data_IF_587535504340
#
_entry.id   IF_587535504340
#
_cell.length_a   1.000
_cell.length_b   1.000
_cell.length_c   1.000
_cell.angle_alpha   90.00
_cell.angle_beta   90.00
_cell.angle_gamma   90.00
#
_symmetry.space_group_name_H-M   'P 1'
#
loop_
_entity.id
_entity.type
_entity.pdbx_description
1 polymer ?
#
# COMPACT_ATOMS: atom_id res chain seq x y z
N UNK A 1 9.43 15.72 6.83
CA UNK A 1 8.32 14.72 7.32
C UNK A 1 8.52 13.14 6.71
N UNK A 2 8.29 11.99 6.90
CA UNK A 2 8.06 11.33 6.70
C UNK A 2 6.80 10.18 6.74
N UNK A 3 6.55 9.87 5.44
CA UNK A 3 4.87 8.93 5.75
C UNK A 3 5.33 7.54 5.35
N UNK A 4 4.25 6.58 5.87
CA UNK A 4 4.14 4.96 5.50
C UNK A 4 2.85 5.49 5.04
N UNK A 5 2.55 4.68 4.41
CA UNK A 5 0.89 4.71 3.54
C UNK A 5 0.74 3.03 2.83
N UNK A 6 -0.26 2.19 3.43
CA UNK A 6 -0.71 1.16 3.07
C UNK A 6 -1.92 1.03 2.34
N UNK A 7 -1.74 0.28 1.37
CA UNK A 7 -3.34 0.58 0.81
C UNK A 7 -3.99 -1.39 0.86
N UNK A 8 -5.28 -0.70 1.72
CA UNK A 8 -6.09 -1.59 1.63
C UNK A 8 -7.19 -1.61 1.14
N UNK A 9 -8.17 -3.18 1.21
CA UNK A 9 -8.97 -3.29 0.71
C UNK A 9 -10.15 -3.54 1.67
N UNK A 10 -11.42 -2.80 2.22
CA UNK A 10 -12.33 -3.66 3.43
C UNK A 10 -12.69 -4.68 3.05
N UNK A 11 -12.84 -5.50 3.71
CA UNK A 11 -12.72 -6.85 4.09
C UNK A 11 -13.88 -7.39 3.71
N UNK A 12 -14.94 -7.86 2.72
CA UNK A 12 -16.17 -7.59 2.14
C UNK A 12 -16.22 -9.07 1.46
N UNK A 13 -16.85 -9.96 1.90
CA UNK A 13 -16.93 -11.39 1.01
C UNK A 13 -17.52 -11.59 -0.29
N UNK A 14 -16.37 -12.46 -1.22
CA UNK A 14 -16.12 -11.66 -2.69
C UNK A 14 -15.87 -10.64 -3.19
N UNK A 15 -15.37 -9.53 -2.12
CA UNK A 15 -14.51 -8.79 -3.07
C UNK A 15 -13.03 -8.73 -2.89
N UNK A 16 -12.42 -9.38 -1.90
CA UNK A 16 -11.19 -9.70 -1.24
C UNK A 16 -10.58 -10.62 -1.90
N UNK A 17 -9.51 -10.88 -2.28
CA UNK A 17 -8.44 -12.37 -2.23
C UNK A 17 -9.11 -12.94 -3.08
N UNK A 18 -10.41 -12.93 -4.48
CA UNK A 18 -11.45 -13.68 -4.75
C UNK A 18 -10.25 -15.16 -5.71
N UNK A 19 -9.44 -15.25 -5.92
CA UNK A 19 -8.26 -16.21 -6.53
C UNK A 19 -8.73 -17.32 -5.38
N UNK A 20 -8.58 -16.88 -4.08
CA UNK A 20 -8.31 -18.01 -3.07
C UNK A 20 -10.46 -18.76 -3.24
N UNK A 21 -11.09 -17.94 -3.88
CA UNK A 21 -12.26 -19.13 -3.99
C UNK A 21 -12.37 -20.13 -4.07
N UNK A 22 -11.69 -21.00 -4.86
CA UNK A 22 -11.62 -22.57 -5.03
C UNK A 22 -11.53 -23.24 -4.09
N UNK A 23 -11.16 -22.72 -3.65
CA UNK A 23 -10.42 -23.48 -2.73
C UNK A 23 -10.88 -23.20 -0.75
N UNK A 24 -11.42 -21.65 -0.75
CA UNK A 24 -11.66 -22.05 0.64
C UNK A 24 -13.11 -20.36 0.34
N UNK A 25 -13.64 -20.85 1.39
CA UNK A 25 -15.08 -19.81 1.63
C UNK A 25 -15.26 -18.57 1.88
N UNK A 26 -15.86 -17.98 0.66
CA UNK A 26 -15.78 -15.93 1.38
C UNK A 26 -15.75 -15.88 2.53
N UNK A 27 -15.94 -16.45 3.45
CA UNK A 27 -16.18 -15.96 4.69
C UNK A 27 -14.37 -16.43 5.32
N UNK A 28 -13.87 -17.33 5.16
CA UNK A 28 -12.71 -17.76 5.79
C UNK A 28 -11.90 -17.05 5.06
N UNK A 29 -11.80 -16.95 3.72
CA UNK A 29 -11.31 -15.74 2.88
C UNK A 29 -10.91 -13.99 3.49
N UNK A 30 -12.20 -13.46 4.10
CA UNK A 30 -12.36 -12.13 5.01
C UNK A 30 -11.41 -12.70 6.16
N UNK A 31 -11.68 -13.75 6.94
CA UNK A 31 -10.84 -13.91 8.19
C UNK A 31 -9.01 -13.80 7.53
N UNK A 32 -8.87 -14.88 6.70
CA UNK A 32 -7.65 -14.62 6.44
C UNK A 32 -7.28 -13.80 6.06
N UNK A 33 -7.55 -12.58 5.51
CA UNK A 33 -7.34 -11.22 4.49
C UNK A 33 -7.30 -10.32 6.11
N UNK A 34 -8.47 -10.52 6.99
CA UNK A 34 -8.14 -9.70 8.04
C UNK A 34 -6.90 -9.92 8.95
N UNK A 35 -6.47 -11.01 8.89
CA UNK A 35 -4.92 -11.74 9.44
C UNK A 35 -3.82 -10.61 8.71
N UNK A 36 -3.54 -11.34 7.77
CA UNK A 36 -2.78 -10.03 6.58
C UNK A 36 -2.67 -8.91 6.86
N UNK A 37 -3.77 -8.05 6.78
CA UNK A 37 -3.55 -6.73 7.29
C UNK A 37 -3.51 -6.42 8.61
N UNK A 38 -3.81 -7.44 9.90
CA UNK A 38 -3.90 -7.39 11.00
C UNK A 38 -2.22 -7.41 11.24
N UNK A 39 -1.34 -8.07 10.81
CA UNK A 39 0.08 -8.47 10.86
C UNK A 39 0.96 -7.68 10.08
N UNK A 40 0.43 -6.90 9.46
CA UNK A 40 1.07 -5.69 8.20
C UNK A 40 1.43 -4.49 8.72
N UNK A 41 -0.17 -4.02 9.30
CA UNK A 41 0.19 -3.09 10.45
C UNK A 41 0.68 -2.90 11.81
N UNK A 42 0.31 -3.98 12.40
CA UNK A 42 1.39 -4.37 13.75
C UNK A 42 2.81 -4.29 13.31
N UNK A 43 3.46 -4.70 12.38
CA UNK A 43 4.69 -4.68 11.84
C UNK A 43 5.12 -3.22 11.49
N UNK A 44 4.43 -2.39 10.74
CA UNK A 44 4.56 -1.24 10.10
C UNK A 44 4.36 -0.52 11.37
N UNK A 45 3.50 -0.82 12.65
CA UNK A 45 3.31 0.72 13.69
C UNK A 45 4.53 0.59 14.51
N UNK A 46 5.41 -0.20 14.38
CA UNK A 46 7.01 -0.64 14.56
C UNK A 46 7.73 0.67 14.27
N UNK A 47 7.43 1.55 13.52
CA UNK A 47 8.29 2.28 12.63
C UNK A 47 8.09 3.06 14.02
N UNK A 48 9.27 4.19 13.99
CA UNK A 48 9.32 5.54 14.65
C UNK A 48 9.79 6.52 13.21
N UNK A 49 9.51 7.76 13.92
CA UNK A 49 9.75 8.86 12.92
C UNK A 49 9.38 8.69 11.53
N UNK A 50 8.17 7.78 11.78
CA UNK A 50 7.38 7.88 10.32
C UNK A 50 5.73 7.96 10.99
N UNK A 51 5.50 8.95 10.77
CA UNK A 51 3.42 8.64 9.89
C UNK A 51 2.84 7.86 9.03
N UNK A 52 1.82 7.05 9.69
CA UNK A 52 1.59 5.75 9.20
C UNK A 52 0.06 5.95 8.73
N UNK A 53 -0.19 6.13 7.49
CA UNK A 53 -1.92 5.64 7.10
C UNK A 53 -2.52 4.90 6.40
N UNK A 54 -3.69 4.60 6.27
CA UNK A 54 -4.63 3.13 6.03
C UNK A 54 -4.98 4.15 4.92
N UNK A 55 -4.74 3.53 3.78
CA UNK A 55 -5.40 4.16 2.19
C UNK A 55 -6.49 3.37 2.13
N UNK A 56 -7.75 3.60 2.18
CA UNK A 56 -8.96 2.41 1.80
C UNK A 56 -9.60 2.49 0.80
N UNK A 57 -9.61 1.31 0.63
CA UNK A 57 -10.34 0.88 -0.91
C UNK A 57 -11.99 -0.18 -0.37
N UNK A 58 -13.16 0.54 -0.84
CA UNK A 58 -13.60 1.42 -1.91
C UNK A 58 -13.95 2.53 -0.70
N UNK A 59 -14.24 2.31 0.59
CA UNK A 59 -14.44 3.38 1.62
C UNK A 59 -13.50 3.16 2.68
N UNK A 60 -12.82 4.20 3.92
CA UNK A 60 -12.73 3.88 5.13
C UNK A 60 -13.76 3.37 5.87
N UNK A 61 -14.87 3.55 5.62
CA UNK A 61 -16.46 3.21 6.35
C UNK A 61 -16.68 1.85 6.36
N UNK A 62 -15.91 1.11 7.22
CA UNK A 62 -15.92 -0.18 7.43
C UNK A 62 -15.35 -0.56 8.84
N UNK A 63 -16.06 -0.81 9.65
CA UNK A 63 -15.76 -1.48 11.00
C UNK A 63 -14.50 -2.06 11.12
N UNK A 64 -14.22 -3.03 10.40
CA UNK A 64 -12.94 -3.26 10.88
C UNK A 64 -11.42 -2.45 10.92
N UNK A 65 -12.10 -1.56 9.29
CA UNK A 65 -10.80 -0.74 9.25
C UNK A 65 -10.90 0.52 10.69
N UNK A 66 -11.85 0.83 10.59
CA UNK A 66 -12.23 1.75 11.77
C UNK A 66 -11.23 1.14 13.17
N UNK A 67 -11.44 -0.26 13.34
CA UNK A 67 -11.44 -0.73 14.43
C UNK A 67 -9.66 -0.75 14.46
N UNK A 68 -8.58 -1.07 13.28
CA UNK A 68 -7.56 -0.99 13.10
C UNK A 68 -6.76 0.49 13.37
N UNK A 69 -7.66 1.44 12.81
CA UNK A 69 -7.17 3.05 12.83
C UNK A 69 -7.29 3.32 14.34
N UNK A 70 -7.95 2.58 14.92
CA UNK A 70 -8.26 3.33 16.58
C UNK A 70 -7.44 2.58 17.16
N UNK A 71 -6.82 0.99 17.09
CA UNK A 71 -5.84 0.23 18.14
C UNK A 71 -4.65 0.68 17.52
N UNK A 72 -4.53 0.94 16.58
CA UNK A 72 -2.95 1.17 16.15
C UNK A 72 -2.43 2.87 15.92
N UNK A 73 -3.96 3.60 16.31
CA UNK A 73 -3.48 5.13 16.19
C UNK A 73 -3.19 5.97 14.72
N UNK A 74 -3.58 4.95 13.52
CA UNK A 74 -3.26 5.43 12.32
C UNK A 74 -4.11 6.51 12.02
N UNK A 75 -3.92 7.29 10.85
CA UNK A 75 -4.75 7.90 9.97
C UNK A 75 -5.09 7.55 9.15
N UNK A 76 -6.60 8.00 8.14
CA UNK A 76 -7.07 6.77 7.41
C UNK A 76 -8.16 8.15 6.36
N UNK A 77 -7.77 7.39 5.09
CA UNK A 77 -7.96 8.23 4.16
C UNK A 77 -8.75 7.39 2.73
N UNK A 78 -9.61 7.73 2.15
CA UNK A 78 -10.27 6.82 0.96
C UNK A 78 -9.38 6.86 -0.16
N UNK A 79 -8.76 5.62 -1.21
CA UNK A 79 -8.00 5.68 -2.01
C UNK A 79 -9.20 6.43 -3.16
N UNK A 80 -8.41 7.60 -4.00
CA UNK A 80 -9.35 8.23 -4.86
C UNK A 80 -8.19 8.36 -6.15
N UNK A 81 -9.05 7.43 -7.44
CA UNK A 81 -8.96 7.09 -8.92
C UNK A 81 -9.54 6.25 -9.54
N UNK A 82 -9.43 5.92 -10.91
CA UNK A 82 -10.43 4.91 -11.29
C UNK A 82 -9.62 3.94 -10.93
N UNK A 83 -8.35 3.46 -11.42
CA UNK A 83 -7.21 2.42 -11.56
C UNK A 83 -6.53 2.68 -10.31
N UNK A 84 -5.11 1.41 -9.79
CA UNK A 84 -4.27 1.29 -8.84
C UNK A 84 -3.12 2.13 -9.55
N UNK A 85 -3.14 2.81 -10.47
CA UNK A 85 -2.34 3.92 -10.70
C UNK A 85 -2.82 5.46 -10.95
N UNK A 86 -3.79 5.76 -10.42
CA UNK A 86 -4.26 6.90 -10.61
C UNK A 86 -4.48 7.35 -9.18
N UNK A 87 -4.46 6.03 -7.88
CA UNK A 87 -4.45 6.07 -6.64
C UNK A 87 -3.42 6.40 -5.64
N UNK A 88 -2.50 5.67 -6.18
CA UNK A 88 -0.93 5.66 -6.14
C UNK A 88 -0.87 7.18 -6.36
N UNK A 89 -0.80 7.64 -7.83
CA UNK A 89 -0.21 9.09 -7.59
C UNK A 89 -0.83 10.22 -7.19
N UNK A 90 -2.52 10.12 -6.87
CA UNK A 90 -3.39 11.24 -5.73
C UNK A 90 -2.74 10.84 -4.28
N UNK A 91 -2.85 9.41 -4.01
CA UNK A 91 -2.37 9.41 -2.52
C UNK A 91 -0.93 10.08 -2.25
N UNK A 92 0.42 9.83 -2.77
CA UNK A 92 1.31 10.96 -3.13
C UNK A 92 1.07 12.52 -3.07
N UNK A 93 0.49 12.86 -4.14
CA UNK A 93 0.42 14.53 -4.26
C UNK A 93 -0.50 14.83 -3.21
N UNK A 94 -1.24 13.91 -2.45
CA UNK A 94 -2.07 14.41 -1.13
C UNK A 94 -1.31 14.77 -0.44
N UNK A 95 -0.29 13.87 0.28
CA UNK A 95 0.34 13.82 0.97
C UNK A 95 1.69 14.44 0.79
N UNK A 96 2.24 15.10 -0.38
CA UNK A 96 3.40 15.71 -0.51
C UNK A 96 2.71 17.05 0.00
N UNK A 97 1.52 17.19 -0.66
CA UNK A 97 0.99 19.15 -0.21
C UNK A 97 0.39 19.07 1.03
N UNK A 98 0.49 17.92 2.17
CA UNK A 98 0.51 18.09 3.36
C UNK A 98 1.81 18.18 4.03
N UNK A 99 2.92 18.06 3.00
CA UNK A 99 4.24 18.72 3.67
C UNK A 99 5.49 17.48 3.86
N UNK A 100 4.45 16.04 4.09
CA UNK A 100 5.77 14.87 3.58
C UNK A 100 6.30 15.33 2.46
N UNK A 101 7.73 14.62 2.61
CA UNK A 101 9.16 15.05 1.72
C UNK A 101 9.28 13.53 1.26
N UNK A 102 9.36 12.42 1.76
CA UNK A 102 9.56 11.06 1.61
C UNK A 102 8.31 10.13 2.07
N UNK A 103 7.79 9.29 1.15
CA UNK A 103 7.01 8.48 1.28
C UNK A 103 7.16 7.30 1.08
N UNK A 104 6.37 6.34 1.26
CA UNK A 104 6.89 5.05 1.31
C UNK A 104 4.74 4.14 1.06
N UNK A 105 4.82 3.50 0.17
CA UNK A 105 3.38 3.17 -0.14
C UNK A 105 3.85 1.70 -0.34
N UNK A 106 3.24 0.94 0.45
CA UNK A 106 2.73 -0.90 0.56
C UNK A 106 1.63 -1.37 0.17
N UNK A 107 1.13 -2.31 -0.29
CA UNK A 107 0.14 -3.13 -0.32
C UNK A 107 -0.38 -4.04 1.35
N UNK A 108 -1.13 -4.49 1.23
CA UNK A 108 -1.56 -5.42 2.65
C UNK A 108 -1.42 -6.55 1.85
N UNK A 109 -1.46 -7.09 0.98
CA UNK A 109 -1.16 -8.61 0.26
C UNK A 109 -0.08 -9.54 0.52
N UNK A 110 1.09 -8.50 1.28
CA UNK A 110 2.16 -9.64 1.08
C UNK A 110 2.59 -9.31 2.97
N UNK A 111 1.75 -10.00 4.11
CA UNK A 111 1.77 -10.01 5.65
C UNK A 111 3.70 -10.26 5.58
N UNK A 112 3.78 -11.17 5.00
CA UNK A 112 5.36 -11.85 5.54
C UNK A 112 6.50 -10.74 5.15
N UNK A 113 6.27 -9.76 4.59
CA UNK A 113 7.36 -8.71 4.15
C UNK A 113 7.79 -8.41 5.36
N UNK A 114 9.47 -8.26 5.40
CA UNK A 114 10.02 -7.68 6.09
C UNK A 114 10.30 -6.65 6.63
N UNK A 115 9.95 -5.81 7.79
CA UNK A 115 9.79 -4.42 8.12
C UNK A 115 11.08 -3.69 7.80
N UNK A 116 12.12 -4.11 8.11
CA UNK A 116 13.41 -3.63 7.07
C UNK A 116 12.99 -3.45 5.63
N UNK A 117 12.52 -4.08 4.79
CA UNK A 117 12.56 -3.30 3.69
C UNK A 117 11.92 -1.82 3.58
N UNK A 118 10.67 -1.37 4.17
CA UNK A 118 10.56 -0.26 4.14
C UNK A 118 11.05 0.32 4.95
N UNK A 119 12.25 0.11 5.79
CA UNK A 119 13.50 1.10 6.79
C UNK A 119 14.45 1.31 5.48
N UNK A 120 14.70 0.29 4.56
CA UNK A 120 15.87 0.21 3.56
C UNK A 120 15.39 1.26 2.19
N UNK A 121 13.63 1.47 2.17
CA UNK A 121 13.48 1.57 1.09
C UNK A 121 13.31 3.53 1.88
N UNK A 122 13.47 3.77 2.44
CA UNK A 122 13.59 5.25 3.81
C UNK A 122 14.47 5.69 3.22
N UNK A 123 15.79 4.66 3.59
CA UNK A 123 17.06 5.07 3.52
C UNK A 123 17.72 5.29 2.20
N UNK A 124 17.08 4.87 1.30
CA UNK A 124 17.33 4.74 -0.51
C UNK A 124 17.11 6.35 -0.81
N UNK A 125 15.53 6.71 -0.09
CA UNK A 125 15.02 8.20 -0.46
C UNK A 125 15.91 9.14 -0.46
N UNK A 126 16.73 8.96 0.45
CA UNK A 126 17.76 9.94 1.22
C UNK A 126 18.72 10.34 -0.04
N UNK A 127 18.97 9.47 -0.94
CA UNK A 127 20.36 9.51 -2.41
C UNK A 127 19.40 9.74 -3.59
N UNK A 128 17.69 9.18 -3.60
CA UNK A 128 17.55 8.58 -4.61
C UNK A 128 15.67 9.45 -4.81
N UNK A 129 15.80 10.00 -5.46
CA UNK A 129 14.21 10.60 -6.10
C UNK A 129 12.67 9.26 -5.94
N UNK A 130 13.16 8.07 -6.47
CA UNK A 130 12.37 6.94 -6.65
C UNK A 130 12.86 5.70 -6.16
N UNK A 131 12.12 4.88 -5.17
CA UNK A 131 12.29 3.52 -4.97
C UNK A 131 11.25 2.66 -5.49
N UNK A 132 11.64 1.63 -5.92
CA UNK A 132 10.46 0.54 -6.29
C UNK A 132 10.44 -0.84 -5.43
N UNK A 133 9.91 -1.88 -4.84
CA UNK A 133 10.13 -3.16 -4.49
C UNK A 133 9.60 -4.14 -5.25
N UNK A 134 10.36 -4.94 -6.06
CA UNK A 134 9.48 -5.55 -7.29
C UNK A 134 9.54 -6.89 -6.14
N UNK A 135 8.34 -7.49 -6.80
CA UNK A 135 7.58 -9.09 -6.62
C UNK A 135 8.06 -9.78 -7.73
N UNK A 136 8.58 -11.37 -7.02
CA UNK A 136 8.66 -12.35 -8.30
C UNK A 136 7.80 -12.40 -9.15
N UNK A 137 6.09 -12.17 -9.07
CA UNK A 137 5.76 -12.03 -9.92
C UNK A 137 5.79 -11.28 -11.12
N UNK A 138 6.54 -10.27 -10.89
CA UNK A 138 6.42 -9.26 -12.15
C UNK A 138 5.92 -8.09 -11.36
N UNK A 139 5.39 -8.01 -10.69
CA UNK A 139 4.58 -6.77 -9.94
C UNK A 139 5.41 -6.03 -9.17
N UNK A 140 4.80 -5.06 -8.45
CA UNK A 140 5.33 -4.02 -7.02
C UNK A 140 4.35 -4.23 -5.97
N UNK A 141 6.09 -4.75 -4.48
CA UNK A 141 4.99 -4.40 -3.30
C UNK A 141 4.93 -3.06 -2.47
N UNK A 142 5.86 -2.54 -2.95
CA UNK A 142 6.49 -0.93 -2.75
C UNK A 142 6.48 -0.02 -3.78
N UNK A 143 6.32 0.84 -3.57
CA UNK A 143 6.68 2.33 -4.36
C UNK A 143 7.14 3.44 -3.15
N UNK A 144 8.15 4.46 -3.19
CA UNK A 144 8.70 5.21 -2.63
C UNK A 144 9.27 6.52 -3.43
N UNK A 145 9.01 7.59 -2.82
CA UNK A 145 9.13 8.89 -3.52
C UNK A 145 9.51 10.15 -2.68
N UNK A 146 10.40 10.59 -3.20
CA UNK A 146 10.80 12.17 -2.37
C UNK A 146 10.67 13.11 -3.42
N UNK A 147 9.63 14.37 -2.52
CA UNK A 147 9.16 15.83 -3.05
C UNK A 147 8.15 15.67 -3.85
N UNK A 148 8.22 14.63 -4.98
CA UNK A 148 6.80 14.35 -5.93
C UNK A 148 6.86 12.81 -6.76
N UNK A 149 5.90 12.60 -7.28
CA UNK A 149 5.62 11.88 -7.99
C UNK A 149 6.09 11.56 -9.28
N UNK A 150 6.73 10.52 -10.00
CA UNK A 150 6.90 10.19 -11.52
C UNK A 150 5.64 9.88 -11.70
N UNK A 151 4.45 11.04 -12.22
CA UNK A 151 3.32 10.24 -12.35
C UNK A 151 3.12 9.08 -14.02
N UNK A 152 4.26 9.69 -14.69
CA UNK A 152 4.27 9.00 -16.28
C UNK A 152 4.74 7.63 -15.97
N UNK A 153 5.50 7.31 -15.21
CA UNK A 153 5.62 5.74 -14.95
C UNK A 153 4.13 4.61 -14.16
N UNK A 154 3.42 5.89 -13.86
CA UNK A 154 2.21 4.60 -13.24
C UNK A 154 0.68 4.75 -14.71
N UNK A 155 0.92 5.27 -15.95
CA UNK A 155 0.43 5.76 -17.11
C UNK A 155 0.41 4.44 -17.64
N UNK A 156 -1.00 4.39 -17.93
CA UNK A 156 -1.28 3.00 -19.02
C UNK A 156 0.03 1.95 -18.20
N UNK A 157 -0.44 1.52 -17.37
CA UNK A 157 0.34 0.11 -16.30
C UNK A 157 -0.72 -0.71 -16.42
N UNK A 158 -0.09 -1.82 -17.36
CA UNK A 158 -1.03 -2.88 -17.47
C UNK A 158 -1.21 -3.72 -15.61
N UNK A 159 -1.69 -3.41 -15.04
CA UNK A 159 -2.34 -3.97 -13.93
C UNK A 159 -2.45 -5.28 -13.56
N UNK A 160 -2.11 -6.24 -12.31
CA UNK A 160 -2.58 -6.96 -12.24
C UNK A 160 -1.71 -8.34 -13.51
N UNK A 161 -0.48 -7.57 -13.90
CA UNK A 161 0.41 -8.75 -14.70
C UNK A 161 1.55 -8.59 -14.46
N UNK A 162 2.35 -9.27 -15.22
CA UNK A 162 3.82 -9.82 -14.71
C UNK A 162 4.39 -8.53 -15.61
N UNK A 163 4.20 -7.68 -16.33
CA UNK A 163 4.73 -6.49 -17.10
C UNK A 163 4.58 -5.48 -16.00
N UNK A 164 4.17 -5.35 -14.81
CA UNK A 164 4.40 -4.21 -14.58
C UNK A 164 5.88 -3.21 -14.37
N UNK A 165 6.27 -4.41 -13.39
CA UNK A 165 7.91 -4.39 -13.19
C UNK A 165 9.03 -3.76 -14.26
N UNK A 166 9.13 -4.66 -15.41
CA UNK A 166 9.41 -4.02 -16.61
C UNK A 166 9.18 -2.50 -17.34
N UNK A 167 7.66 -2.79 -17.27
CA UNK A 167 7.23 -1.30 -18.07
C UNK A 167 7.51 0.04 -16.72
N UNK A 168 8.07 -0.24 -15.37
CA UNK A 168 8.32 0.37 -14.74
C UNK A 168 9.81 0.78 -14.52
N UNK A 169 10.60 0.01 -15.00
CA UNK A 169 11.83 0.12 -15.31
C UNK A 169 12.42 1.21 -16.95
N UNK A 170 11.42 1.20 -17.92
CA UNK A 170 11.53 1.55 -19.10
C UNK A 170 11.13 3.42 -19.11
#
# INVERSE_FOLDING_TARGET
MKALIVFVKAPVAGKVKTRLQPHLSPDKIVELYKSFVTEIISKCNRLKEVDKFLGCAPTRDNNFLRELTTTYKLKSFDQKGKNLGEKIINAFQDHFKKGYKEIVLIGSDSPTIPIGYVKEAFLKLKKNDFVIGPCCDGGLYLVGAKKKIISEIFQDMPWDTSEVLNKTLK
#
